data_IF_522614994615
#
_entry.id   IF_522614994615
#
_cell.length_a   1.000
_cell.length_b   1.000
_cell.length_c   1.000
_cell.angle_alpha   90.00
_cell.angle_beta   90.00
_cell.angle_gamma   90.00
#
_symmetry.space_group_name_H-M   'P 1'
#
loop_
_entity.id
_entity.type
_entity.pdbx_description
1 polymer ?
#
# COMPACT_ATOMS: atom_id res chain seq x y z
N UNK A 1 2.32 12.68 26.14
CA UNK A 1 2.78 11.99 25.20
C UNK A 1 1.40 11.37 24.08
N UNK A 2 1.58 11.44 22.53
CA UNK A 2 1.15 10.75 21.42
C UNK A 2 2.13 10.35 20.29
N UNK A 3 1.60 9.17 19.44
CA UNK A 3 2.66 9.03 18.54
C UNK A 3 1.83 10.04 16.70
N UNK A 4 3.24 10.02 16.50
CA UNK A 4 2.78 10.67 15.34
C UNK A 4 1.94 10.49 13.92
N UNK A 5 1.67 9.30 14.03
CA UNK A 5 0.75 8.39 13.73
C UNK A 5 0.14 7.34 14.44
N UNK A 6 -1.67 7.54 14.07
CA UNK A 6 -2.30 6.05 14.80
C UNK A 6 -3.11 5.32 14.04
N UNK A 7 -2.73 5.00 12.77
CA UNK A 7 -3.09 4.09 11.51
C UNK A 7 -2.30 3.85 10.42
N UNK A 8 -2.15 2.76 9.82
CA UNK A 8 -0.92 2.24 9.24
C UNK A 8 -1.36 1.30 8.12
N UNK A 9 -0.86 1.03 7.53
CA UNK A 9 -1.49 0.06 6.21
C UNK A 9 0.49 -0.57 5.70
N UNK A 10 0.83 -1.81 6.54
CA UNK A 10 1.97 -1.87 5.60
C UNK A 10 2.12 -3.13 4.73
N UNK A 11 3.11 -3.54 3.91
CA UNK A 11 3.29 -4.87 3.23
C UNK A 11 3.87 -5.62 3.87
N UNK A 12 3.69 -7.10 4.21
CA UNK A 12 4.53 -8.09 4.51
C UNK A 12 5.76 -7.93 4.07
N UNK A 13 7.21 -7.66 5.20
CA UNK A 13 8.52 -7.08 4.75
C UNK A 13 8.88 -6.08 5.03
N UNK A 14 7.75 -5.49 4.68
CA UNK A 14 8.25 -3.80 4.49
C UNK A 14 8.46 -2.96 6.10
N UNK A 15 8.66 -1.93 6.28
CA UNK A 15 8.59 -1.49 7.50
C UNK A 15 7.99 -0.08 7.67
N UNK A 16 7.70 0.59 8.75
CA UNK A 16 7.53 1.70 9.18
C UNK A 16 7.57 2.24 10.76
N UNK A 17 8.19 4.02 10.91
CA UNK A 17 8.36 4.29 11.20
C UNK A 17 7.49 5.26 12.48
N UNK A 18 7.30 4.95 13.73
CA UNK A 18 6.45 5.40 14.48
C UNK A 18 7.09 6.49 15.61
N UNK A 19 7.07 7.87 15.45
CA UNK A 19 7.73 8.49 16.77
C UNK A 19 6.53 8.69 17.39
N UNK A 20 6.91 9.00 19.04
CA UNK A 20 6.79 9.37 19.82
C UNK A 20 6.63 10.87 19.77
N UNK A 21 5.47 11.95 20.69
CA UNK A 21 5.17 13.23 19.97
C UNK A 21 5.19 13.22 21.78
N UNK A 22 5.65 14.57 22.37
CA UNK A 22 6.11 14.79 23.91
C UNK A 22 5.29 16.10 24.10
N UNK A 23 4.33 16.44 24.67
CA UNK A 23 4.02 17.79 25.48
C UNK A 23 4.42 18.30 26.33
N UNK A 24 4.72 18.75 26.75
CA UNK A 24 5.89 19.87 26.21
C UNK A 24 7.08 19.18 25.98
N UNK A 25 7.81 19.51 24.49
CA UNK A 25 8.58 18.74 24.04
C UNK A 25 10.07 19.28 24.58
N UNK A 26 10.26 20.18 25.51
CA UNK A 26 11.40 19.98 26.65
C UNK A 26 11.64 18.64 27.68
N UNK A 27 10.69 18.47 27.40
CA UNK A 27 10.37 16.89 28.79
C UNK A 27 11.89 16.47 28.40
N UNK A 28 13.30 16.36 29.62
CA UNK A 28 14.30 16.02 29.82
C UNK A 28 14.29 14.35 29.25
N UNK A 29 13.56 13.30 29.40
CA UNK A 29 13.42 11.94 29.08
C UNK A 29 12.32 11.80 28.67
N UNK A 30 12.36 11.30 26.99
CA UNK A 30 11.61 11.08 26.15
C UNK A 30 11.64 9.65 25.84
N UNK A 31 12.42 8.92 26.22
CA UNK A 31 12.45 7.03 26.34
C UNK A 31 10.80 6.71 26.18
N UNK A 32 10.52 5.42 25.29
CA UNK A 32 9.67 5.03 24.97
C UNK A 32 9.92 3.60 25.37
N UNK A 33 9.16 2.77 26.09
CA UNK A 33 9.19 1.38 25.98
C UNK A 33 7.94 1.11 24.54
N UNK A 34 8.47 0.05 23.61
CA UNK A 34 7.16 -0.06 22.23
C UNK A 34 7.34 -1.57 22.74
N UNK A 35 5.83 -1.84 22.12
CA UNK A 35 5.38 -3.07 22.36
C UNK A 35 4.35 -3.64 21.01
N UNK A 36 4.47 -4.55 20.86
CA UNK A 36 2.89 -5.10 19.81
C UNK A 36 2.28 -5.46 20.38
N UNK A 37 0.78 -5.71 20.66
CA UNK A 37 -0.14 -6.86 20.57
C UNK A 37 -0.26 -8.39 19.91
N UNK A 38 0.25 -8.44 18.97
CA UNK A 38 0.46 -9.54 18.33
C UNK A 38 1.83 -9.51 17.48
N UNK A 39 3.18 -10.38 17.73
CA UNK A 39 4.19 -10.26 17.58
C UNK A 39 4.64 -11.27 15.79
N UNK A 40 3.57 -11.80 15.56
CA UNK A 40 3.26 -12.68 14.96
C UNK A 40 3.07 -11.95 13.21
N UNK A 41 2.02 -11.10 13.70
CA UNK A 41 1.45 -9.67 12.40
C UNK A 41 2.63 -8.74 12.14
N UNK A 42 3.11 -7.88 13.31
CA UNK A 42 3.86 -7.02 13.18
C UNK A 42 4.77 -6.90 14.81
N UNK A 43 6.17 -6.58 14.47
CA UNK A 43 7.07 -6.35 15.40
C UNK A 43 8.39 -5.40 15.29
N UNK A 44 8.52 -4.49 16.65
CA UNK A 44 9.82 -3.84 16.84
C UNK A 44 11.04 -4.46 16.52
N UNK A 45 11.49 -3.71 15.54
CA UNK A 45 13.11 -4.56 15.50
C UNK A 45 14.13 -3.68 16.03
N UNK A 46 13.57 -2.35 16.00
CA UNK A 46 14.73 -1.86 17.45
C UNK A 46 13.58 -0.24 17.77
N UNK A 47 14.05 0.54 18.40
CA UNK A 47 13.35 1.51 19.17
C UNK A 47 12.18 2.20 18.59
N UNK A 48 11.69 2.39 17.25
CA UNK A 48 11.16 2.90 16.65
C UNK A 48 10.64 2.23 15.59
N UNK A 49 11.18 1.71 14.76
CA UNK A 49 11.10 0.67 13.83
C UNK A 49 10.42 -0.53 13.66
N UNK A 50 8.67 -0.65 13.23
CA UNK A 50 8.15 -1.55 13.48
C UNK A 50 8.26 -2.51 11.65
N UNK A 51 8.70 -3.68 11.83
CA UNK A 51 8.42 -4.70 10.45
C UNK A 51 7.48 -5.57 10.20
N UNK A 52 6.72 -5.64 9.60
CA UNK A 52 5.57 -6.23 9.08
C UNK A 52 6.13 -7.81 8.26
N UNK A 53 5.48 -8.65 9.45
CA UNK A 53 5.56 -10.43 9.63
C UNK A 53 4.71 -11.07 9.14
N UNK A 54 3.47 -10.60 9.35
CA UNK A 54 2.20 -11.84 8.19
C UNK A 54 1.26 -10.99 8.29
N UNK A 55 0.04 -10.93 6.76
CA UNK A 55 -0.86 -10.56 6.57
C UNK A 55 -1.94 -10.65 8.29
N UNK A 56 -2.29 -9.37 8.33
CA UNK A 56 -3.03 -10.04 10.18
C UNK A 56 -3.31 -7.88 10.13
N UNK A 57 -3.98 -8.03 11.62
CA UNK A 57 -4.09 -6.28 12.01
C UNK A 57 -3.85 -6.70 13.59
N UNK A 58 -2.90 -5.74 14.20
CA UNK A 58 -2.63 -5.44 15.23
C UNK A 58 -2.18 -3.97 15.87
N UNK A 59 -1.51 -3.90 16.92
CA UNK A 59 -1.63 -2.68 17.28
C UNK A 59 0.04 -2.73 17.72
N UNK A 60 0.51 -1.31 17.84
CA UNK A 60 1.60 -0.93 18.17
C UNK A 60 1.47 -0.12 19.38
N UNK A 61 1.91 -0.07 20.44
CA UNK A 61 2.14 0.63 21.84
C UNK A 61 2.98 0.94 22.44
N UNK A 62 3.05 2.55 22.59
CA UNK A 62 3.71 3.45 23.22
C UNK A 62 3.79 3.53 24.83
N UNK A 63 4.33 3.34 25.37
CA UNK A 63 4.31 3.45 26.99
C UNK A 63 5.76 4.39 27.52
N UNK A 64 5.35 5.85 27.98
CA UNK A 64 6.23 6.50 28.38
C UNK A 64 7.27 5.74 29.62
N UNK A 65 8.27 5.75 30.21
CA UNK A 65 8.92 5.30 30.51
C UNK A 65 9.26 6.14 32.28
N UNK A 66 9.09 7.22 31.76
CA UNK A 66 8.75 8.24 33.17
C UNK A 66 7.60 8.54 33.82
N UNK A 67 6.31 8.06 33.21
CA UNK A 67 5.04 8.08 33.22
C UNK A 67 4.25 6.97 32.46
N UNK A 68 3.95 5.86 33.32
CA UNK A 68 3.44 4.55 32.96
C UNK A 68 1.86 4.58 32.24
N UNK A 69 1.11 5.89 32.86
CA UNK A 69 0.01 6.26 32.95
C UNK A 69 -0.24 7.01 31.47
N UNK A 70 1.08 7.24 30.44
CA UNK A 70 1.00 8.11 29.30
C UNK A 70 1.25 6.82 28.36
N UNK A 71 0.25 6.21 28.00
CA UNK A 71 0.52 5.00 26.47
C UNK A 71 -0.43 6.02 25.30
N UNK A 72 0.09 5.21 24.18
CA UNK A 72 -0.65 5.57 22.76
C UNK A 72 -0.72 4.86 22.29
N UNK A 73 -1.29 4.31 21.28
CA UNK A 73 -1.43 3.55 20.62
C UNK A 73 -1.63 3.48 18.61
N UNK A 74 -0.98 2.87 17.65
CA UNK A 74 -1.27 2.88 16.37
C UNK A 74 -1.83 1.58 15.99
N UNK A 75 -2.74 1.48 14.98
CA UNK A 75 -3.52 0.42 14.49
C UNK A 75 -2.71 -0.22 13.30
N UNK A 76 -1.88 -1.14 13.41
CA UNK A 76 -1.25 -1.66 12.36
C UNK A 76 -2.50 -2.92 11.71
N UNK A 77 -2.46 -2.52 9.96
CA UNK A 77 -2.99 -3.29 8.83
C UNK A 77 -1.71 -4.27 8.29
N UNK A 78 -1.03 -5.31 8.37
CA UNK A 78 -0.39 -5.99 7.64
C UNK A 78 -1.03 -6.61 6.13
N UNK A 79 -0.77 -5.99 4.75
CA UNK A 79 -1.53 -6.55 3.62
C UNK A 79 -0.30 -7.85 2.92
N UNK A 80 -0.72 -8.52 2.43
CA UNK A 80 0.15 -9.67 1.81
C UNK A 80 1.27 -8.81 0.78
N UNK A 81 1.92 -9.34 0.85
CA UNK A 81 2.87 -9.23 -0.57
C UNK A 81 2.81 -9.19 -2.12
N UNK A 82 2.27 -7.79 -2.94
CA UNK A 82 1.83 -8.02 -3.77
C UNK A 82 3.06 -9.31 -5.07
N UNK A 83 2.93 -10.50 -5.13
CA UNK A 83 3.40 -10.83 -6.30
C UNK A 83 2.84 -12.15 -7.08
N UNK A 84 3.16 -11.93 -8.54
CA UNK A 84 2.39 -12.08 -9.70
C UNK A 84 2.89 -13.54 -9.92
N UNK A 85 3.81 -14.16 -9.46
CA UNK A 85 4.27 -15.45 -9.15
C UNK A 85 3.34 -16.51 -9.81
N UNK A 86 2.33 -16.57 -8.66
CA UNK A 86 0.64 -17.48 -8.72
C UNK A 86 -0.05 -17.34 -10.07
N UNK A 87 0.40 -16.38 -10.88
CA UNK A 87 -0.73 -16.06 -11.82
C UNK A 87 -0.63 -16.27 -13.24
N UNK A 88 0.41 -16.87 -13.75
CA UNK A 88 1.05 -17.74 -14.74
C UNK A 88 -0.04 -19.02 -15.36
N UNK A 89 -0.78 -19.12 -14.96
CA UNK A 89 -1.64 -20.14 -15.18
C UNK A 89 -2.80 -19.20 -15.84
N UNK A 90 -3.14 -17.65 -15.71
CA UNK A 90 -4.03 -17.29 -17.20
C UNK A 90 -3.72 -17.17 -18.34
N UNK A 91 -4.70 -17.64 -18.89
CA UNK A 91 -4.12 -18.15 -20.73
C UNK A 91 -4.51 -16.77 -21.38
N UNK A 92 -4.89 -15.39 -20.70
CA UNK A 92 -5.25 -14.04 -21.32
C UNK A 92 -4.48 -12.82 -20.87
N UNK A 93 -4.16 -12.29 -21.56
CA UNK A 93 -4.22 -11.28 -20.33
C UNK A 93 -4.77 -9.40 -21.31
N UNK A 94 -5.27 -8.27 -20.07
CA UNK A 94 -5.47 -7.01 -20.68
C UNK A 94 -4.54 -6.29 -20.06
N UNK A 95 -4.20 -5.06 -21.66
CA UNK A 95 -2.99 -4.74 -21.00
C UNK A 95 -4.00 -2.98 -21.20
N UNK A 96 -3.53 -2.09 -20.05
CA UNK A 96 -3.76 -0.66 -19.43
C UNK A 96 -2.51 -0.02 -19.81
N UNK A 97 -3.06 1.46 -20.60
CA UNK A 97 -2.04 2.60 -20.15
C UNK A 97 -2.83 3.83 -19.72
N UNK A 98 -2.12 3.87 -18.68
CA UNK A 98 -2.67 4.72 -18.01
C UNK A 98 -1.91 6.14 -17.57
N UNK A 99 -2.48 7.32 -16.90
CA UNK A 99 -2.31 8.26 -16.78
C UNK A 99 -3.11 8.23 -14.79
N UNK A 100 -2.19 7.53 -13.81
CA UNK A 100 -2.65 7.11 -13.02
C UNK A 100 -2.16 8.77 -11.57
N UNK A 101 -3.26 9.24 -10.68
CA UNK A 101 -2.98 10.21 -9.96
C UNK A 101 -3.57 9.70 -8.50
N UNK A 102 -2.97 10.18 -7.66
CA UNK A 102 -3.09 9.84 -6.54
C UNK A 102 -3.51 11.57 -5.69
N UNK A 103 -4.23 11.90 -5.20
CA UNK A 103 -4.71 12.91 -4.40
C UNK A 103 -4.15 14.16 -5.64
N UNK A 104 -3.64 14.05 -6.76
CA UNK A 104 -3.50 15.01 -7.74
C UNK A 104 -2.49 14.80 -8.47
N UNK A 105 -1.76 14.51 -7.56
CA UNK A 105 -0.24 14.25 -8.26
C UNK A 105 0.24 12.49 -8.82
N UNK A 106 0.98 12.65 -9.83
CA UNK A 106 1.42 11.46 -10.20
C UNK A 106 2.33 10.35 -9.80
N UNK A 107 2.28 9.33 -9.83
CA UNK A 107 2.75 8.48 -9.66
C UNK A 107 4.27 8.27 -9.52
N UNK A 108 4.64 7.90 -8.25
CA UNK A 108 5.91 8.15 -7.94
C UNK A 108 6.98 7.00 -7.50
N UNK A 109 8.10 6.80 -6.95
CA UNK A 109 8.40 5.12 -6.96
C UNK A 109 8.19 4.63 -5.80
N UNK A 110 7.32 5.22 -4.76
CA UNK A 110 7.33 5.21 -3.33
C UNK A 110 5.58 4.19 -3.22
N UNK A 111 4.94 4.54 -4.75
CA UNK A 111 3.42 3.85 -5.01
C UNK A 111 3.44 2.86 -5.93
N UNK A 112 3.11 1.76 -5.28
CA UNK A 112 2.90 0.81 -5.99
C UNK A 112 1.43 0.54 -6.23
N UNK A 113 0.81 0.12 -7.39
CA UNK A 113 -0.42 -0.17 -8.14
C UNK A 113 -0.29 -1.29 -9.05
N UNK A 114 -1.39 -2.15 -8.23
CA UNK A 114 -1.88 -3.20 -8.07
C UNK A 114 -3.24 -3.75 -8.92
N UNK A 115 -3.58 -4.25 -9.91
CA UNK A 115 -4.89 -4.79 -9.98
C UNK A 115 -5.27 -5.75 -10.00
N UNK A 116 -6.87 -6.19 -9.14
CA UNK A 116 -7.36 -6.78 -8.56
C UNK A 116 -8.65 -7.23 -9.40
N UNK A 117 -8.90 -8.82 -8.80
CA UNK A 117 -10.05 -9.22 -9.19
C UNK A 117 -10.39 -9.83 -7.52
N UNK A 118 -11.52 -8.85 -7.29
CA UNK A 118 -11.79 -9.10 -5.40
C UNK A 118 -10.45 -9.00 -4.90
N UNK A 119 -10.24 -10.20 -4.00
CA UNK A 119 -8.99 -10.20 -3.26
C UNK A 119 -7.17 -10.42 -4.06
N UNK A 120 -7.68 -11.31 -4.97
CA UNK A 120 -6.90 -11.42 -5.95
C UNK A 120 -5.93 -10.38 -6.69
N UNK A 121 -4.80 -10.66 -6.66
CA UNK A 121 -3.43 -9.53 -7.48
C UNK A 121 -3.47 -10.53 -8.75
N UNK A 122 -3.93 -9.61 -10.20
CA UNK A 122 -4.36 -10.02 -11.41
C UNK A 122 -2.70 -9.09 -11.98
N UNK A 123 -2.30 -8.20 -11.83
CA UNK A 123 -1.43 -7.30 -12.43
C UNK A 123 -0.84 -6.33 -11.76
N UNK A 124 0.51 -5.91 -12.18
CA UNK A 124 1.78 -4.59 -11.18
C UNK A 124 1.54 -3.85 -12.15
N UNK A 125 1.54 -2.32 -11.83
CA UNK A 125 1.61 -1.53 -12.67
C UNK A 125 3.58 -1.43 -12.96
N UNK A 126 3.97 -0.99 -13.93
CA UNK A 126 5.15 -0.12 -14.76
C UNK A 126 5.14 1.09 -14.67
N UNK A 127 5.84 2.20 -14.27
CA UNK A 127 6.03 3.37 -15.03
C UNK A 127 6.89 3.65 -16.34
N UNK A 128 6.41 4.02 -16.75
CA UNK A 128 7.16 3.98 -17.79
C UNK A 128 7.20 5.45 -19.00
N UNK A 129 8.64 5.66 -19.66
CA UNK A 129 8.46 6.76 -20.30
C UNK A 129 8.69 6.69 -21.72
N UNK A 130 8.32 7.32 -22.73
CA UNK A 130 8.19 6.99 -24.24
C UNK A 130 8.04 8.33 -24.70
N UNK A 131 8.83 8.63 -25.49
CA UNK A 131 8.64 10.16 -26.63
C UNK A 131 8.94 11.31 -25.37
N UNK A 132 8.77 11.28 -24.33
CA UNK A 132 8.28 12.55 -23.30
C UNK A 132 7.13 12.34 -22.76
N UNK A 133 6.66 11.15 -23.14
CA UNK A 133 5.07 10.98 -22.15
C UNK A 133 5.22 9.59 -21.17
N UNK A 134 5.12 10.12 -20.12
CA UNK A 134 4.62 9.15 -18.65
C UNK A 134 3.64 8.66 -18.86
N UNK A 135 3.67 7.35 -18.16
CA UNK A 135 2.01 6.31 -18.18
C UNK A 135 2.77 5.39 -17.91
N UNK A 136 1.75 4.73 -16.31
CA UNK A 136 1.49 3.31 -16.17
C UNK A 136 1.30 2.23 -17.09
N UNK A 137 2.06 1.34 -17.14
CA UNK A 137 1.53 -0.12 -18.04
C UNK A 137 1.28 -1.08 -16.78
N UNK A 138 -0.28 -1.21 -17.30
CA UNK A 138 -0.49 -2.41 -16.37
C UNK A 138 -0.67 -3.74 -16.86
N UNK A 139 -0.31 -4.77 -16.73
CA UNK A 139 -1.03 -6.00 -17.69
C UNK A 139 -2.00 -6.82 -16.65
N UNK A 140 -2.93 -7.27 -16.99
CA UNK A 140 -4.09 -7.94 -15.67
C UNK A 140 -4.16 -9.14 -16.30
N UNK A 141 -3.95 -10.01 -15.90
CA UNK A 141 -3.95 -11.66 -15.94
C UNK A 141 -5.43 -12.10 -15.66
N UNK A 142 -5.68 -13.11 -16.38
CA UNK A 142 -6.79 -13.42 -16.43
C UNK A 142 -7.54 -14.91 -17.02
N UNK A 143 -8.91 -15.11 -16.61
CA UNK A 143 -9.04 -16.55 -17.32
C UNK A 143 -8.90 -16.59 -19.01
N UNK A 144 -10.50 -15.72 -19.31
CA UNK A 144 -10.94 -15.66 -20.72
C UNK A 144 -11.67 -14.34 -20.71
N UNK A 145 -11.89 -13.89 -21.65
CA UNK A 145 -11.69 -12.50 -22.37
C UNK A 145 -13.46 -11.91 -21.99
N UNK A 146 -14.42 -12.93 -21.77
CA UNK A 146 -15.74 -13.42 -21.71
C UNK A 146 -16.07 -13.62 -20.36
N UNK A 147 -15.31 -13.54 -19.31
CA UNK A 147 -15.69 -13.38 -17.66
C UNK A 147 -16.50 -12.66 -16.92
N UNK A 148 -16.50 -11.94 -17.83
CA UNK A 148 -16.71 -10.52 -17.08
C UNK A 148 -16.36 -9.91 -15.76
N UNK A 149 -15.15 -10.64 -14.70
CA UNK A 149 -14.70 -10.21 -14.02
C UNK A 149 -13.99 -8.79 -14.09
N UNK A 150 -14.82 -8.60 -12.79
CA UNK A 150 -14.32 -6.82 -12.65
C UNK A 150 -12.82 -6.70 -11.99
N UNK A 151 -12.37 -5.79 -12.25
CA UNK A 151 -10.64 -5.52 -11.97
C UNK A 151 -11.19 -3.84 -11.60
N UNK A 152 -10.15 -4.07 -10.25
CA UNK A 152 -10.34 -2.64 -9.45
C UNK A 152 -8.70 -2.78 -9.40
N UNK A 153 -8.53 -1.13 -8.61
CA UNK A 153 -7.14 -0.80 -8.81
C UNK A 153 -7.01 -0.48 -7.33
N UNK A 154 -5.97 -0.96 -7.33
CA UNK A 154 -5.26 -0.20 -5.71
C UNK A 154 -3.75 0.55 -5.47
N UNK A 155 -3.69 1.66 -5.22
CA UNK A 155 -2.31 2.18 -4.72
C UNK A 155 -1.98 1.87 -2.74
N UNK A 156 -0.92 1.25 -3.52
CA UNK A 156 -0.51 1.26 -1.43
C UNK A 156 1.29 2.52 -1.57
N UNK A 157 0.88 3.50 -1.10
CA UNK A 157 1.80 3.99 -1.00
C UNK A 157 2.73 4.15 0.34
N UNK A 158 4.20 4.07 0.14
CA UNK A 158 4.86 3.14 1.16
C UNK A 158 5.52 4.36 2.09
N UNK A 159 5.07 5.53 1.72
CA UNK A 159 5.62 6.57 2.58
C UNK A 159 4.75 6.96 3.21
N UNK A 160 3.28 7.00 3.22
CA UNK A 160 1.84 7.69 3.94
C UNK A 160 1.71 6.32 4.74
N UNK A 161 2.40 4.99 4.75
CA UNK A 161 1.65 3.43 5.01
C UNK A 161 0.20 3.40 4.47
N UNK A 162 -0.39 4.05 3.50
CA UNK A 162 -1.55 3.62 3.00
C UNK A 162 -1.86 2.81 2.10
N UNK A 163 -3.04 1.89 2.10
CA UNK A 163 -3.88 1.21 1.33
C UNK A 163 -4.97 1.77 0.51
N UNK A 164 -4.82 2.32 -0.88
CA UNK A 164 -6.30 2.91 -1.23
C UNK A 164 -6.64 2.21 -2.79
N UNK A 165 -8.15 2.45 -2.92
CA UNK A 165 -8.62 1.83 -3.96
C UNK A 165 -9.37 3.54 -5.26
N UNK A 166 -8.67 3.54 -5.94
CA UNK A 166 -9.36 3.98 -7.34
C UNK A 166 -10.72 3.74 -7.57
N UNK A 167 -11.42 4.64 -7.80
CA UNK A 167 -12.79 4.79 -8.16
C UNK A 167 -13.53 4.50 -9.67
N UNK A 168 -12.70 4.45 -10.48
CA UNK A 168 -12.35 3.35 -11.58
C UNK A 168 -11.87 1.80 -11.45
N UNK A 169 -13.07 1.07 -11.86
CA UNK A 169 -12.69 -0.65 -12.06
C UNK A 169 -13.28 -0.71 -13.60
N UNK A 170 -12.74 -1.77 -14.13
CA UNK A 170 -12.65 -2.12 -15.91
C UNK A 170 -13.39 -3.62 -15.19
N UNK A 171 -14.20 -3.89 -16.77
CA UNK A 171 -14.42 -5.62 -16.99
C UNK A 171 -12.82 -6.01 -17.69
N UNK A 172 -12.81 -7.51 -17.31
CA UNK A 172 -11.72 -8.09 -17.98
C UNK A 172 -12.17 -8.38 -19.19
N UNK A 173 -11.82 -8.03 -20.14
CA UNK A 173 -12.38 -8.08 -21.67
C UNK A 173 -11.19 -8.66 -22.97
N UNK A 174 -10.18 -8.90 -22.21
CA UNK A 174 -8.47 -9.63 -22.98
C UNK A 174 -8.37 -7.78 -24.16
N UNK A 175 -8.77 -6.95 -23.93
CA UNK A 175 -8.33 -5.65 -24.78
C UNK A 175 -7.20 -4.44 -24.55
N UNK A 176 -7.35 -4.51 -25.00
CA UNK A 176 -6.17 -3.14 -24.49
C UNK A 176 -7.30 -1.82 -24.58
N UNK A 177 -6.50 -1.38 -23.25
CA UNK A 177 -7.26 0.24 -22.73
C UNK A 177 -6.19 1.20 -22.66
N UNK A 178 -7.02 2.56 -23.59
CA UNK A 178 -5.75 3.32 -23.81
C UNK A 178 -4.97 3.22 -24.87
N UNK A 179 -3.70 4.42 -25.38
CA UNK A 179 -2.61 3.81 -25.53
C UNK A 179 -1.32 5.06 -25.14
N UNK A 180 0.10 4.62 -25.79
CA UNK A 180 0.60 5.76 -25.40
C UNK A 180 0.22 7.08 -25.95
N UNK A 181 -0.66 7.61 -26.84
CA UNK A 181 -0.93 8.69 -27.17
C UNK A 181 -2.07 9.12 -26.54
N UNK A 182 -3.05 8.09 -25.68
CA UNK A 182 -4.61 8.32 -25.46
C UNK A 182 -4.69 7.52 -24.21
N UNK A 183 -4.29 8.07 -22.58
CA UNK A 183 -4.24 7.19 -21.42
C UNK A 183 -5.61 7.53 -21.43
N UNK A 184 -5.51 6.14 -20.69
CA UNK A 184 -7.06 6.05 -19.45
C UNK A 184 -6.14 6.63 -17.95
N UNK A 185 -7.27 7.29 -17.64
CA UNK A 185 -7.22 7.96 -16.45
C UNK A 185 -7.76 7.52 -15.64
N UNK A 186 -7.13 7.53 -13.93
CA UNK A 186 -6.98 6.20 -12.77
C UNK A 186 -6.96 7.40 -12.14
N UNK A 187 -7.85 7.44 -11.10
CA UNK A 187 -7.69 8.52 -9.86
C UNK A 187 -7.76 8.73 -8.22
N UNK A 188 -7.53 8.84 -7.39
CA UNK A 188 -8.02 8.41 -5.88
C UNK A 188 -7.83 10.08 -5.62
N UNK A 189 -8.71 10.88 -5.41
CA UNK A 189 -9.06 11.80 -5.21
C UNK A 189 -8.70 12.49 -3.06
#
# INVERSE_FOLDING_TARGET
>A
MTLSIHDVTIMEGDTCVIHPLFTPDSISNQAVFWMTADQQVARFLNIDTLVAVTQGSTQAIAISVTDYHKADTCRVSVISRWDLTANFDYPEDMVIYADIRVHGQPVNDDMLIGAFCGNELRGLGNTMERSGVRYTLIRVWGPYAMSNETIVFRCYDRRRYTLEEFSEALSFDGESHGSPSQLLRLTIE
#
